data_IF_210843150576
#
_entry.id   IF_210843150576
#
_cell.length_a   1.000
_cell.length_b   1.000
_cell.length_c   1.000
_cell.angle_alpha   90.00
_cell.angle_beta   90.00
_cell.angle_gamma   90.00
#
_symmetry.space_group_name_H-M   'P 1'
#
loop_
_entity.id
_entity.type
_entity.pdbx_description
1 polymer ?
#
# COMPACT_ATOMS: atom_id res chain seq x y z
N UNK A 1 -7.19 23.19 6.87
CA UNK A 1 -6.84 22.05 6.43
C UNK A 1 -7.75 21.50 4.94
N UNK A 2 -6.89 21.07 3.97
CA UNK A 2 -7.17 21.38 3.06
C UNK A 2 -8.60 19.91 2.50
N UNK A 3 -9.66 20.07 2.20
CA UNK A 3 -11.03 19.38 1.93
C UNK A 3 -11.50 19.16 0.36
N UNK A 4 -11.41 17.81 0.12
CA UNK A 4 -12.16 17.86 -1.50
C UNK A 4 -13.26 17.82 -1.03
N UNK A 5 -14.12 18.83 -2.39
CA UNK A 5 -15.47 18.46 -2.53
C UNK A 5 -15.76 17.86 -4.13
N UNK A 6 -16.64 17.21 -3.81
CA UNK A 6 -16.84 16.63 -4.97
C UNK A 6 -18.39 16.47 -5.16
N UNK A 7 -18.74 17.12 -6.44
CA UNK A 7 -19.93 17.12 -7.02
C UNK A 7 -20.46 15.65 -7.84
N UNK A 8 -20.80 14.96 -7.21
CA UNK A 8 -21.26 13.44 -7.88
C UNK A 8 -22.35 13.12 -8.62
N UNK A 9 -22.32 11.64 -9.38
CA UNK A 9 -23.69 12.02 -9.85
C UNK A 9 -23.42 11.88 -11.78
N UNK A 10 -22.10 12.21 -11.84
CA UNK A 10 -21.83 11.91 -13.57
C UNK A 10 -20.69 11.05 -13.88
N UNK A 11 -20.98 9.93 -14.68
CA UNK A 11 -20.42 8.54 -15.40
C UNK A 11 -18.79 9.12 -15.30
N UNK A 12 -17.88 8.23 -15.46
CA UNK A 12 -16.66 7.96 -15.77
C UNK A 12 -16.13 8.14 -17.29
N UNK A 13 -15.02 8.51 -17.95
CA UNK A 13 -15.29 8.09 -19.21
C UNK A 13 -13.59 8.83 -19.46
N UNK A 14 -12.76 7.90 -20.01
CA UNK A 14 -11.43 8.43 -20.36
C UNK A 14 -10.24 7.03 -20.05
N UNK A 15 -9.26 7.50 -19.92
CA UNK A 15 -7.92 7.00 -19.50
C UNK A 15 -7.62 7.66 -18.38
N UNK A 16 -6.80 6.56 -17.65
CA UNK A 16 -5.82 6.53 -16.22
C UNK A 16 -4.73 6.01 -16.53
N UNK A 17 -3.58 6.33 -16.60
CA UNK A 17 -2.81 6.09 -16.15
C UNK A 17 -1.83 5.03 -14.51
N UNK A 18 -1.79 4.06 -14.76
CA UNK A 18 -1.70 3.55 -13.19
C UNK A 18 0.16 4.12 -12.76
N UNK A 19 0.09 4.85 -11.34
CA UNK A 19 1.52 4.65 -10.79
C UNK A 19 2.24 3.92 -9.95
N UNK A 20 3.27 3.80 -9.98
CA UNK A 20 4.18 2.75 -9.08
C UNK A 20 3.67 2.39 -7.80
N UNK A 21 3.82 0.92 -7.63
CA UNK A 21 3.09 0.07 -6.42
C UNK A 21 3.90 1.36 -5.41
N UNK A 22 2.83 1.53 -4.91
CA UNK A 22 3.15 2.15 -3.08
C UNK A 22 3.86 0.89 -2.25
N UNK A 23 3.30 0.11 -2.25
CA UNK A 23 3.00 -1.03 -1.26
C UNK A 23 5.01 -1.63 -1.95
N UNK A 24 5.47 -1.36 -2.79
CA UNK A 24 6.55 -2.18 -3.43
C UNK A 24 7.36 -1.15 -2.80
N UNK A 25 7.45 0.44 -3.39
CA UNK A 25 8.20 1.41 -3.17
C UNK A 25 8.36 1.62 -1.79
N UNK A 26 7.88 1.52 -0.81
CA UNK A 26 8.35 1.55 0.59
C UNK A 26 9.00 0.43 1.20
N UNK A 27 9.21 -0.37 0.23
CA UNK A 27 9.87 -1.60 0.76
C UNK A 27 12.00 -1.56 -0.16
N UNK A 28 11.29 -1.59 -1.37
CA UNK A 28 12.18 -1.17 -2.27
C UNK A 28 13.26 0.00 -1.87
N UNK A 29 13.04 1.47 -1.11
CA UNK A 29 14.08 2.11 -0.61
C UNK A 29 14.68 2.34 0.37
N UNK A 30 13.90 1.26 1.93
CA UNK A 30 14.75 0.73 2.78
C UNK A 30 15.62 -0.19 2.39
N UNK A 31 15.32 -1.16 1.27
CA UNK A 31 16.54 -2.03 0.67
C UNK A 31 17.77 -1.33 0.24
N UNK A 32 17.28 -0.05 -0.80
CA UNK A 32 18.48 0.41 -1.53
C UNK A 32 19.76 0.98 -0.65
N UNK A 33 19.10 1.21 0.79
CA UNK A 33 20.76 0.91 2.01
C UNK A 33 21.30 0.08 1.61
N UNK A 34 21.17 -1.14 1.29
CA UNK A 34 22.48 -1.68 1.51
C UNK A 34 22.87 -2.54 0.06
N UNK A 35 22.90 -1.58 -0.99
CA UNK A 35 23.65 -1.93 -2.20
C UNK A 35 24.74 -0.68 -1.93
N UNK A 36 26.07 -1.41 -2.56
CA UNK A 36 27.22 -0.97 -3.11
C UNK A 36 27.35 -0.38 -4.43
N UNK A 37 26.72 0.78 -4.40
CA UNK A 37 26.66 1.58 -5.74
C UNK A 37 24.86 2.34 -6.09
N UNK A 38 25.30 3.09 -6.79
CA UNK A 38 23.55 3.53 -7.22
C UNK A 38 22.94 3.11 -7.51
N UNK A 39 21.47 3.46 -6.98
CA UNK A 39 20.47 2.63 -7.84
C UNK A 39 19.49 3.79 -8.34
N UNK A 40 19.11 3.38 -9.90
CA UNK A 40 18.58 4.23 -10.33
C UNK A 40 17.07 3.32 -10.25
N UNK A 41 16.05 4.34 -9.68
CA UNK A 41 14.34 3.17 -9.11
C UNK A 41 13.65 4.35 -10.62
N UNK A 42 12.66 3.84 -10.83
CA UNK A 42 12.04 4.19 -12.08
C UNK A 42 10.71 3.70 -11.93
N UNK A 43 9.86 4.98 -11.73
CA UNK A 43 7.93 4.20 -11.70
C UNK A 43 7.81 4.59 -10.16
N UNK A 44 8.45 5.18 -9.91
CA UNK A 44 8.68 5.65 -7.87
C UNK A 44 7.36 6.50 -7.92
N UNK A 45 6.17 6.53 -7.51
CA UNK A 45 5.00 7.01 -7.29
C UNK A 45 5.46 8.52 -5.93
N UNK A 46 5.05 9.20 -7.07
CA UNK A 46 4.98 10.83 -5.91
C UNK A 46 3.82 10.76 -5.13
N UNK A 47 4.27 10.31 -4.00
CA UNK A 47 3.33 10.16 -2.81
C UNK A 47 4.26 10.27 -1.49
N UNK A 48 3.37 10.91 -0.32
CA UNK A 48 4.57 11.24 0.69
C UNK A 48 5.13 10.26 1.31
N UNK A 49 4.58 9.07 1.84
CA UNK A 49 5.05 8.05 2.06
C UNK A 49 6.54 7.71 1.48
N UNK A 50 6.62 7.81 0.38
CA UNK A 50 7.92 7.79 -0.42
C UNK A 50 8.75 8.87 -0.26
N UNK A 51 8.43 10.41 -0.30
CA UNK A 51 9.39 11.44 0.00
C UNK A 51 9.75 11.12 1.42
N UNK A 52 8.79 10.49 2.69
CA UNK A 52 9.16 10.21 3.76
C UNK A 52 10.51 9.63 4.17
N UNK A 53 10.39 8.61 3.35
CA UNK A 53 11.15 7.63 3.39
C UNK A 53 12.81 8.00 2.85
N UNK A 54 12.66 8.54 1.70
CA UNK A 54 13.81 9.32 1.04
C UNK A 54 14.77 10.10 2.07
N UNK A 55 13.78 11.06 2.67
CA UNK A 55 14.49 11.64 3.37
C UNK A 55 14.71 11.25 4.66
N UNK A 56 14.05 10.17 5.16
CA UNK A 56 14.52 9.03 5.97
C UNK A 56 16.75 8.61 5.75
N UNK A 57 16.18 8.07 4.53
CA UNK A 57 17.48 7.70 3.68
C UNK A 57 18.80 9.07 3.92
N UNK A 58 18.37 10.27 3.32
CA UNK A 58 18.84 11.17 3.03
C UNK A 58 19.48 11.58 4.66
N UNK A 59 18.63 11.34 5.90
CA UNK A 59 19.33 11.59 7.16
C UNK A 59 19.80 10.82 7.73
N UNK A 60 20.26 9.64 6.74
CA UNK A 60 21.46 8.59 7.05
C UNK A 60 22.56 8.75 6.77
N UNK A 61 22.39 9.53 5.58
CA UNK A 61 23.64 10.47 5.33
C UNK A 61 23.84 9.54 3.09
N UNK A 62 22.81 9.41 2.87
CA UNK A 62 22.60 8.78 1.36
C UNK A 62 22.29 10.32 0.51
N UNK A 63 22.97 10.43 -0.61
CA UNK A 63 22.55 11.20 -1.90
C UNK A 63 21.24 10.35 -2.38
N UNK A 64 20.25 11.77 -2.41
CA UNK A 64 19.28 11.18 -3.36
C UNK A 64 18.75 12.35 -4.54
N UNK A 65 18.91 12.02 -5.13
CA UNK A 65 17.93 12.76 -6.40
C UNK A 65 17.60 12.29 -7.70
N UNK A 66 16.31 13.50 -7.75
CA UNK A 66 15.00 12.91 -8.43
C UNK A 66 15.62 13.30 -10.32
N UNK A 67 15.77 11.97 -10.61
CA UNK A 67 16.32 12.54 -12.62
C UNK A 67 15.10 12.80 -12.84
N UNK A 68 13.72 12.76 -12.59
CA UNK A 68 12.45 13.34 -13.05
C UNK A 68 11.14 13.12 -11.99
N UNK A 69 10.12 13.25 -12.32
CA UNK A 69 8.80 13.18 -11.63
C UNK A 69 8.99 11.28 -10.87
N UNK A 70 8.56 10.79 -11.46
CA UNK A 70 8.40 9.40 -11.40
C UNK A 70 9.94 8.61 -11.74
N UNK A 71 11.69 9.30 -11.06
CA UNK A 71 13.00 8.65 -11.27
C UNK A 71 13.54 8.80 -10.36
N UNK A 72 14.12 8.03 -9.50
CA UNK A 72 15.37 8.62 -8.83
C UNK A 72 16.65 7.80 -8.28
N UNK A 73 17.30 8.41 -7.96
CA UNK A 73 18.79 8.07 -7.78
C UNK A 73 18.99 7.84 -6.35
N UNK A 74 19.67 6.99 -5.75
CA UNK A 74 19.79 6.90 -4.36
C UNK A 74 21.35 6.14 -4.35
N UNK A 75 22.35 6.64 -3.64
CA UNK A 75 23.36 6.53 -3.18
C UNK A 75 23.71 6.33 -2.11
N UNK A 76 23.57 4.94 -1.64
CA UNK A 76 24.40 4.58 -0.53
C UNK A 76 25.62 4.20 0.06
N UNK A 77 26.77 4.59 -0.72
CA UNK A 77 28.15 4.21 -0.56
C UNK A 77 28.70 5.20 0.69
N UNK A 78 28.69 6.25 0.78
CA UNK A 78 29.12 6.75 2.16
C UNK A 78 28.08 6.68 3.12
N UNK A 79 27.14 5.87 2.95
CA UNK A 79 26.49 6.53 4.37
C UNK A 79 27.28 5.21 5.24
N UNK A 80 27.00 5.72 6.89
CA UNK A 80 27.82 4.83 7.89
C UNK A 80 26.73 4.47 8.85
N UNK A 81 26.75 3.99 9.74
CA UNK A 81 25.86 3.60 10.89
C UNK A 81 25.80 4.58 11.74
N UNK A 82 24.67 5.42 11.92
CA UNK A 82 24.42 6.44 12.49
C UNK A 82 22.70 6.70 13.55
N UNK A 83 22.64 7.19 13.99
CA UNK A 83 21.19 7.25 14.55
C UNK A 83 20.14 7.58 13.34
N UNK A 84 18.88 6.92 13.44
CA UNK A 84 18.18 7.38 12.27
C UNK A 84 17.39 9.00 12.60
N UNK A 85 16.99 9.46 11.66
CA UNK A 85 16.07 11.03 12.09
C UNK A 85 14.49 10.18 12.71
N UNK A 86 14.30 9.81 14.07
CA UNK A 86 13.29 9.06 14.66
C UNK A 86 11.70 10.24 14.55
N UNK A 87 12.00 11.34 14.20
CA UNK A 87 10.80 12.12 14.32
C UNK A 87 10.42 11.98 12.63
N UNK A 88 11.22 11.48 11.80
CA UNK A 88 10.70 11.02 10.28
C UNK A 88 10.06 9.99 10.60
N UNK A 89 10.79 8.78 11.50
CA UNK A 89 10.47 7.35 11.22
C UNK A 89 9.41 6.96 12.15
N UNK A 90 8.82 7.67 13.18
CA UNK A 90 7.35 8.10 13.96
C UNK A 90 6.14 8.14 13.02
N UNK A 91 5.97 8.99 11.72
CA UNK A 91 5.17 9.51 11.13
C UNK A 91 5.22 8.51 9.79
N UNK A 92 5.55 7.40 9.74
CA UNK A 92 5.52 6.41 8.95
C UNK A 92 5.70 4.95 9.44
N UNK A 93 4.85 4.01 8.78
CA UNK A 93 4.82 2.36 9.46
C UNK A 93 6.14 2.18 8.28
N UNK A 94 6.05 2.33 7.54
CA UNK A 94 7.32 1.05 6.81
C UNK A 94 8.45 1.83 6.82
N UNK A 95 8.88 2.57 7.86
CA UNK A 95 9.77 2.49 8.56
C UNK A 95 10.55 1.54 9.52
N UNK A 96 9.99 0.39 9.67
CA UNK A 96 10.42 -0.77 10.11
C UNK A 96 10.89 -1.83 9.11
N UNK A 97 11.02 -1.12 7.58
CA UNK A 97 11.79 -1.95 6.93
C UNK A 97 13.21 -1.64 6.89
N UNK A 98 13.61 -0.79 7.38
CA UNK A 98 15.03 -0.09 7.94
C UNK A 98 15.73 -1.18 8.89
N UNK A 99 14.72 -2.05 10.08
CA UNK A 99 15.46 -2.76 10.80
C UNK A 99 16.34 -3.64 9.84
N UNK A 100 15.53 -4.74 8.75
CA UNK A 100 15.66 -5.81 8.02
C UNK A 100 17.27 -5.40 7.40
N UNK A 101 17.52 -3.74 6.57
CA UNK A 101 18.24 -3.72 6.07
C UNK A 101 19.38 -2.64 6.92
N UNK A 102 19.33 -2.13 7.77
CA UNK A 102 20.25 -1.62 9.01
C UNK A 102 21.29 -3.05 9.79
N UNK A 103 20.30 -4.03 10.12
CA UNK A 103 21.16 -4.69 10.75
C UNK A 103 21.60 -5.63 9.55
N UNK A 104 21.30 -5.90 8.60
CA UNK A 104 21.77 -6.61 6.76
C UNK A 104 23.32 -5.75 6.96
N UNK A 105 23.16 -4.62 6.78
CA UNK A 105 24.11 -3.86 6.62
C UNK A 105 25.54 -3.21 7.68
N UNK A 106 24.96 -3.69 8.93
CA UNK A 106 25.78 -2.80 9.72
C UNK A 106 25.34 -3.96 11.29
N UNK A 107 24.99 -5.11 10.70
CA UNK A 107 24.86 -5.65 12.00
C UNK A 107 23.94 -5.02 13.54
N UNK A 108 23.74 -3.83 13.14
CA UNK A 108 22.69 -3.05 14.22
C UNK A 108 21.90 -2.46 13.79
N UNK A 109 20.57 -2.36 14.56
CA UNK A 109 19.64 -1.15 14.35
C UNK A 109 18.91 -0.71 15.00
N UNK A 110 18.29 0.91 15.25
CA UNK A 110 17.82 1.39 16.01
C UNK A 110 16.75 1.90 15.73
N UNK A 111 15.30 1.68 15.46
CA UNK A 111 14.17 2.43 15.07
C UNK A 111 13.15 2.76 15.82
N UNK A 112 12.31 3.82 15.24
CA UNK A 112 10.73 3.74 16.33
C UNK A 112 9.96 2.50 16.09
N UNK A 113 9.05 2.06 17.09
CA UNK A 113 8.09 1.43 17.03
C UNK A 113 7.18 1.86 15.78
N UNK A 114 6.53 1.23 14.95
CA UNK A 114 5.23 1.49 14.11
C UNK A 114 4.46 2.34 14.29
N UNK A 115 4.36 3.58 13.55
CA UNK A 115 3.29 4.96 13.84
C UNK A 115 2.49 4.76 12.12
N UNK A 116 1.57 5.97 12.42
CA UNK A 116 1.26 6.29 11.39
C UNK A 116 0.04 5.14 10.63
N UNK A 117 -1.14 4.85 11.72
CA UNK A 117 -1.95 4.33 11.16
C UNK A 117 -3.13 4.14 12.02
N UNK A 118 -4.32 4.92 12.33
CA UNK A 118 -5.60 4.47 12.97
C UNK A 118 -6.37 3.39 13.17
N UNK A 119 -5.39 2.13 12.76
CA UNK A 119 -6.91 0.76 12.76
C UNK A 119 -6.16 -0.16 13.32
N UNK A 120 -5.97 -0.04 14.90
CA UNK A 120 -5.71 -1.17 15.21
C UNK A 120 -3.58 -1.32 15.75
N UNK A 121 -3.58 -1.59 16.79
CA UNK A 121 -2.18 -2.42 16.34
C UNK A 121 -1.62 -3.65 16.48
N UNK A 122 -0.45 -3.35 15.31
CA UNK A 122 -0.20 -3.81 14.19
C UNK A 122 1.27 -4.51 15.05
N UNK A 123 1.11 -5.91 15.45
CA UNK A 123 2.84 -6.53 15.78
C UNK A 123 3.41 -6.50 15.01
N UNK A 124 4.65 -6.48 15.33
CA UNK A 124 5.85 -6.28 14.91
C UNK A 124 6.52 -7.55 15.46
N UNK A 125 6.07 -8.71 16.17
CA UNK A 125 5.91 -10.09 16.54
C UNK A 125 7.08 -10.94 15.61
N UNK A 126 6.74 -11.11 14.52
CA UNK A 126 6.54 -12.00 13.21
C UNK A 126 8.32 -11.32 12.27
N UNK A 127 8.38 -10.13 12.46
CA UNK A 127 9.37 -9.51 11.98
C UNK A 127 10.31 -9.98 13.24
N UNK A 128 10.37 -9.80 14.37
CA UNK A 128 11.26 -9.80 15.67
C UNK A 128 11.80 -11.58 15.59
N UNK A 129 10.66 -12.58 14.98
CA UNK A 129 10.68 -13.67 15.48
C UNK A 129 11.90 -13.76 13.97
N UNK A 130 11.88 -13.77 12.96
CA UNK A 130 12.28 -13.81 12.02
C UNK A 130 14.04 -12.93 12.46
N UNK A 131 13.70 -12.12 13.09
CA UNK A 131 15.36 -11.66 12.75
C UNK A 131 15.95 -12.21 14.51
N UNK A 132 15.23 -12.47 14.79
CA UNK A 132 15.95 -13.48 16.43
C UNK A 132 16.30 -15.08 15.79
N UNK A 133 15.55 -15.47 14.67
CA UNK A 133 15.81 -16.67 14.08
C UNK A 133 16.88 -16.86 13.68
N UNK A 134 17.92 -15.60 12.92
CA UNK A 134 18.64 -15.30 12.03
C UNK A 134 19.83 -14.19 13.20
N UNK A 135 19.91 -14.99 14.40
CA UNK A 135 21.05 -14.53 15.29
C UNK A 135 20.68 -12.85 15.58
N UNK A 136 20.00 -12.40 15.28
CA UNK A 136 19.85 -10.96 16.16
C UNK A 136 19.16 -11.23 17.52
N UNK A 137 19.91 -9.99 19.13
CA UNK A 137 19.32 -9.70 19.73
C UNK A 137 17.91 -9.08 19.18
N UNK A 138 16.65 -8.53 19.81
CA UNK A 138 15.50 -7.72 19.12
C UNK A 138 15.03 -7.66 20.67
N UNK A 139 15.30 -5.74 21.24
CA UNK A 139 14.49 -5.75 22.21
C UNK A 139 13.68 -4.43 21.77
N UNK A 140 12.70 -4.32 22.22
CA UNK A 140 11.54 -3.15 22.26
C UNK A 140 11.06 -2.43 23.63
N UNK A 141 12.27 -1.54 24.20
CA UNK A 141 12.07 -0.72 25.03
C UNK A 141 11.52 1.18 24.66
N UNK A 142 10.73 1.65 25.28
CA UNK A 142 10.36 2.79 25.61
C UNK A 142 10.04 3.39 24.01
N UNK A 143 9.27 2.41 23.08
CA UNK A 143 8.75 3.14 21.42
C UNK A 143 9.79 2.70 20.48
N UNK A 144 10.59 2.08 21.18
CA UNK A 144 11.95 1.92 20.07
C UNK A 144 12.25 0.63 19.93
N UNK A 145 12.63 0.00 18.86
CA UNK A 145 12.99 -1.00 18.55
C UNK A 145 14.80 -1.32 18.49
N UNK A 146 15.57 -2.01 19.49
CA UNK A 146 16.65 -2.43 19.27
C UNK A 146 16.63 -3.55 18.73
N UNK A 147 18.24 -3.55 17.89
CA UNK A 147 18.29 -4.55 17.47
C UNK A 147 19.87 -4.71 17.25
N UNK A 148 20.36 -6.21 17.60
CA UNK A 148 21.86 -6.01 17.26
C UNK A 148 22.22 -7.44 16.79
N UNK A 149 23.72 -7.56 16.43
CA UNK A 149 24.25 -9.20 16.57
C UNK A 149 25.43 -9.60 16.84
N UNK A 150 25.72 -10.36 17.88
CA UNK A 150 26.48 -10.56 18.61
C UNK A 150 28.07 -10.32 17.48
N UNK A 151 28.02 -11.01 16.31
CA UNK A 151 29.22 -11.41 15.68
C UNK A 151 29.13 -10.40 14.68
N UNK A 152 28.20 -9.49 14.38
CA UNK A 152 28.62 -8.04 13.38
C UNK A 152 27.76 -8.47 12.24
N UNK A 153 27.03 -9.90 11.93
CA UNK A 153 26.26 -9.91 11.00
C UNK A 153 25.07 -11.04 11.41
N UNK A 154 24.03 -11.22 10.70
CA UNK A 154 22.75 -12.19 10.28
C UNK A 154 23.25 -13.62 10.01
N UNK A 155 23.07 -14.30 10.37
CA UNK A 155 23.12 -15.68 9.91
C UNK A 155 21.95 -16.24 9.25
N UNK A 156 22.07 -17.37 8.12
CA UNK A 156 20.87 -17.63 7.78
C UNK A 156 20.46 -18.78 8.29
N UNK A 157 19.02 -19.03 8.52
CA UNK A 157 17.96 -20.05 9.04
C UNK A 157 16.29 -20.08 8.37
N UNK A 158 15.93 -21.07 9.05
CA UNK A 158 15.15 -21.72 8.79
C UNK A 158 13.69 -20.72 9.67
N UNK A 159 13.00 -20.15 9.06
CA UNK A 159 11.90 -19.24 9.33
C UNK A 159 10.66 -19.81 9.48
N UNK A 160 9.50 -20.15 10.44
CA UNK A 160 8.70 -20.29 9.85
C UNK A 160 7.77 -19.47 10.44
N UNK A 161 6.50 -18.40 9.65
CA UNK A 161 5.87 -17.36 10.00
C UNK A 161 4.57 -18.62 10.17
N UNK A 162 3.93 -18.05 11.76
CA UNK A 162 3.09 -18.44 12.41
C UNK A 162 1.62 -17.41 11.73
N UNK A 163 1.50 -16.47 11.04
CA UNK A 163 0.76 -16.02 10.34
C UNK A 163 1.34 -15.58 8.80
N UNK A 164 0.77 -15.41 7.54
CA UNK A 164 0.80 -14.74 6.65
C UNK A 164 1.41 -13.35 6.43
N UNK A 165 2.13 -12.73 6.66
CA UNK A 165 2.31 -11.51 7.22
C UNK A 165 3.35 -10.84 5.77
N UNK A 166 2.85 -9.56 5.24
CA UNK A 166 3.41 -8.96 3.87
C UNK A 166 4.37 -8.29 4.48
N UNK A 167 4.45 -7.60 5.56
CA UNK A 167 5.67 -7.19 6.23
C UNK A 167 6.82 -7.94 6.97
N UNK A 168 6.48 -8.90 7.48
CA UNK A 168 7.47 -9.58 7.93
C UNK A 168 8.15 -10.40 6.74
N UNK A 169 7.51 -11.06 5.68
CA UNK A 169 8.45 -11.26 4.65
C UNK A 169 9.10 -10.72 4.03
N UNK A 170 9.10 -9.56 3.56
CA UNK A 170 9.45 -8.59 3.11
C UNK A 170 10.76 -8.35 3.75
N UNK A 171 10.98 -7.99 5.02
CA UNK A 171 11.40 -7.40 6.26
C UNK A 171 13.07 -9.14 6.70
N UNK A 172 12.09 -9.96 6.16
CA UNK A 172 13.12 -11.03 6.59
C UNK A 172 13.92 -10.87 5.05
N UNK A 173 12.99 -11.13 4.08
CA UNK A 173 14.27 -11.15 2.60
C UNK A 173 14.93 -10.26 2.57
N UNK A 174 14.63 -8.57 2.85
CA UNK A 174 15.77 -7.70 3.62
C UNK A 174 16.78 -8.10 4.10
N UNK A 175 16.54 -8.37 5.38
CA UNK A 175 17.81 -9.07 6.19
C UNK A 175 18.18 -10.01 6.23
N UNK A 176 17.72 -10.90 5.33
CA UNK A 176 18.48 -11.93 4.73
C UNK A 176 19.45 -11.75 3.64
N UNK A 177 19.14 -10.97 2.75
CA UNK A 177 19.90 -10.47 1.42
C UNK A 177 21.65 -10.67 1.55
N UNK A 178 22.25 -10.00 2.71
CA UNK A 178 23.59 -10.19 3.08
C UNK A 178 23.89 -11.16 4.74
N UNK A 179 22.84 -11.85 4.53
CA UNK A 179 23.10 -12.96 5.48
C UNK A 179 24.05 -14.05 5.39
N UNK A 180 24.87 -14.66 6.34
CA UNK A 180 25.57 -16.07 5.93
C UNK A 180 25.01 -16.80 6.03
N UNK A 181 25.70 -17.32 4.76
CA UNK A 181 24.58 -18.99 4.44
C UNK A 181 23.06 -18.60 3.91
N UNK A 182 22.13 -19.71 3.98
CA UNK A 182 20.77 -19.92 3.89
C UNK A 182 19.59 -19.86 4.54
N UNK A 183 18.81 -18.56 3.73
CA UNK A 183 17.47 -18.40 4.84
C UNK A 183 16.66 -19.51 4.02
N UNK A 184 15.32 -19.88 4.91
CA UNK A 184 14.26 -20.17 4.04
C UNK A 184 13.20 -19.91 4.96
N UNK A 185 12.33 -19.00 4.26
CA UNK A 185 10.91 -18.43 5.12
C UNK A 185 9.82 -19.16 4.16
N UNK A 186 9.14 -19.99 5.46
CA UNK A 186 8.26 -20.72 5.30
C UNK A 186 6.76 -20.12 5.54
N UNK A 187 5.17 -20.33 4.77
CA UNK A 187 4.37 -19.67 5.54
C UNK A 187 4.22 -18.39 4.67
N UNK A 188 4.95 -17.92 3.80
CA UNK A 188 5.63 -16.13 3.43
C UNK A 188 4.34 -16.00 2.49
N UNK A 189 4.21 -14.47 2.53
CA UNK A 189 3.44 -13.70 1.63
C UNK A 189 3.57 -14.10 0.10
N UNK A 190 2.53 -13.93 -0.42
CA UNK A 190 2.72 -14.12 -1.96
C UNK A 190 2.37 -12.86 -2.77
N UNK A 191 2.09 -11.80 -2.10
CA UNK A 191 1.89 -10.58 -2.66
C UNK A 191 2.51 -10.31 -4.04
N UNK A 192 2.38 -9.11 -5.20
CA UNK A 192 3.19 -9.18 -6.12
C UNK A 192 4.18 -8.25 -5.62
N UNK A 193 3.99 -6.95 -5.14
CA UNK A 193 5.11 -5.89 -4.13
C UNK A 193 6.16 -7.06 -3.45
N UNK A 194 5.89 -8.35 -3.05
CA UNK A 194 7.10 -9.44 -2.63
C UNK A 194 7.90 -9.90 -3.70
N UNK A 195 7.39 -10.32 -4.82
CA UNK A 195 8.19 -10.67 -5.98
C UNK A 195 8.82 -9.36 -6.76
N UNK A 196 8.41 -8.43 -6.63
CA UNK A 196 8.86 -6.74 -6.91
C UNK A 196 10.10 -6.65 -6.17
N UNK A 197 10.19 -6.72 -4.88
CA UNK A 197 11.39 -6.30 -4.15
C UNK A 197 11.92 -7.54 -3.92
N UNK A 198 12.34 -8.72 -4.39
CA UNK A 198 12.93 -9.97 -4.60
C UNK A 198 14.00 -9.49 -6.19
N UNK A 199 12.96 -8.98 -6.95
CA UNK A 199 13.36 -9.26 -8.75
C UNK A 199 14.67 -7.86 -8.39
N UNK A 200 14.09 -6.80 -7.55
CA UNK A 200 15.01 -5.69 -7.55
C UNK A 200 16.14 -5.71 -6.78
N UNK A 201 15.79 -6.79 -5.40
CA UNK A 201 17.50 -7.07 -4.31
C UNK A 201 18.07 -8.22 -5.84
N UNK A 202 17.33 -9.34 -6.35
CA UNK A 202 17.94 -10.07 -7.57
C UNK A 202 19.02 -9.01 -8.75
N UNK A 203 18.22 -8.05 -9.34
CA UNK A 203 18.66 -7.28 -9.95
C UNK A 203 20.26 -6.28 -9.59
N UNK A 204 19.89 -6.27 -8.21
CA UNK A 204 21.51 -5.95 -7.73
C UNK A 204 22.28 -6.86 -7.23
N UNK A 205 21.89 -8.09 -7.60
CA UNK A 205 22.87 -9.44 -7.16
C UNK A 205 22.51 -10.50 -5.96
N UNK A 206 21.71 -10.02 -5.68
CA UNK A 206 21.41 -11.15 -4.83
C UNK A 206 20.45 -12.37 -4.93
N UNK A 207 20.68 -13.77 -4.55
CA UNK A 207 20.18 -15.00 -5.06
C UNK A 207 19.03 -15.07 -4.20
N UNK A 208 17.60 -14.82 -4.40
CA UNK A 208 16.36 -14.92 -4.26
C UNK A 208 15.40 -16.03 -5.19
N UNK A 209 14.68 -16.66 -4.20
CA UNK A 209 14.32 -17.79 -5.08
C UNK A 209 13.21 -17.83 -4.15
N UNK A 210 11.42 -18.71 -5.51
CA UNK A 210 10.61 -18.68 -4.86
C UNK A 210 9.34 -17.46 -4.19
N UNK A 211 10.00 -16.07 -4.38
CA UNK A 211 9.07 -15.49 -4.34
C UNK A 211 7.96 -15.19 -4.92
N UNK A 212 6.36 -15.20 -4.55
CA UNK A 212 5.41 -15.32 -4.94
C UNK A 212 4.80 -16.61 -4.51
N UNK A 213 5.59 -17.68 -3.93
CA UNK A 213 5.53 -18.73 -3.17
C UNK A 213 5.21 -18.99 -1.51
N UNK A 214 4.60 -19.94 -0.73
CA UNK A 214 4.20 -19.33 0.29
C UNK A 214 6.25 -20.45 1.12
N UNK A 215 6.93 -20.75 0.10
CA UNK A 215 8.48 -20.54 0.88
C UNK A 215 9.23 -19.92 -0.43
N UNK A 216 10.26 -19.05 0.45
CA UNK A 216 11.12 -18.43 0.12
C UNK A 216 12.60 -18.58 0.27
N UNK A 217 13.48 -18.65 -0.55
CA UNK A 217 14.65 -19.06 -0.45
C UNK A 217 15.74 -18.26 -0.62
N UNK A 218 16.33 -17.34 0.24
CA UNK A 218 17.72 -16.88 0.34
C UNK A 218 18.99 -17.41 0.29
N UNK A 219 20.20 -17.21 -0.33
CA UNK A 219 20.96 -17.14 -0.07
C UNK A 219 21.66 -16.14 0.01
N UNK A 220 22.52 -15.90 0.86
CA UNK A 220 22.83 -14.32 1.29
C UNK A 220 24.18 -14.51 0.81
N UNK A 221 24.54 -13.14 0.26
CA UNK A 221 25.72 -12.68 -0.62
C UNK A 221 26.95 -11.90 0.08
N UNK A 222 27.81 -11.41 -0.22
CA UNK A 222 29.21 -10.49 0.57
C UNK A 222 29.02 -9.13 0.19
N UNK A 223 28.12 -8.84 -1.23
CA UNK A 223 27.92 -7.60 -1.23
C UNK A 223 26.39 -7.38 -2.54
N UNK A 224 26.07 -6.52 -2.44
CA UNK A 224 25.08 -5.88 -3.81
C UNK A 224 25.46 -4.60 -4.42
N UNK A 225 25.25 -4.62 -5.60
CA UNK A 225 26.06 -3.54 -6.80
C UNK A 225 24.96 -2.44 -7.06
N UNK A 226 25.28 -1.72 -7.47
CA UNK A 226 24.10 -0.49 -8.32
C UNK A 226 23.34 -0.47 -9.15
N UNK A 227 22.68 -0.43 -9.46
CA UNK A 227 21.85 -0.73 -10.94
C UNK A 227 20.36 0.12 -11.47
N UNK A 228 19.69 -0.25 -12.45
CA UNK A 228 18.19 0.76 -12.42
C UNK A 228 16.96 -0.73 -12.26
N UNK A 229 16.27 -0.04 -11.92
CA UNK A 229 15.40 -1.02 -11.86
C UNK A 229 13.92 -0.25 -11.57
N UNK A 230 12.76 -0.59 -12.40
CA UNK A 230 11.45 -0.07 -12.36
C UNK A 230 10.93 -0.84 -11.41
N UNK A 231 10.18 0.36 -10.61
CA UNK A 231 8.87 -0.86 -9.68
C UNK A 231 7.69 -0.94 -10.39
N UNK A 232 6.91 -1.87 -9.89
CA UNK A 232 5.94 -2.23 -10.76
C UNK A 232 4.50 -1.28 -10.55
N UNK A 233 3.23 -1.43 -11.63
CA UNK A 233 2.33 -0.49 -10.90
C UNK A 233 1.41 -0.96 -10.15
N UNK A 234 0.78 0.09 -9.62
CA UNK A 234 0.24 -0.06 -8.29
C UNK A 234 -1.49 -1.06 -8.35
N UNK A 235 -1.48 -2.34 -8.14
CA UNK A 235 -2.38 -2.98 -7.95
C UNK A 235 -4.05 -2.08 -7.61
N UNK A 236 -3.34 -2.03 -6.22
CA UNK A 236 -4.56 -1.27 -5.34
C UNK A 236 -4.99 -0.10 -5.98
N UNK A 237 -4.45 0.75 -6.33
CA UNK A 237 -4.27 1.92 -7.16
C UNK A 237 -5.31 1.74 -8.48
N UNK A 238 -5.10 0.45 -9.23
CA UNK A 238 -6.09 0.51 -10.48
C UNK A 238 -7.66 0.02 -10.09
N UNK A 239 -7.73 -1.22 -8.87
CA UNK A 239 -9.04 -1.66 -8.69
C UNK A 239 -9.14 -0.61 -7.92
N UNK A 240 -8.85 0.44 -6.94
CA UNK A 240 -9.65 1.84 -6.73
C UNK A 240 -10.32 2.83 -8.11
N UNK A 241 -9.45 2.55 -9.54
CA UNK A 241 -10.44 3.41 -10.14
C UNK A 241 -11.11 2.23 -10.69
N UNK A 242 -11.02 1.18 -10.66
CA UNK A 242 -11.92 0.24 -11.30
C UNK A 242 -12.90 0.23 -10.58
N UNK A 243 -12.97 0.18 -9.24
CA UNK A 243 -14.32 0.33 -8.38
C UNK A 243 -14.78 1.35 -8.73
N UNK A 244 -14.32 2.59 -8.63
CA UNK A 244 -14.90 4.07 -9.24
C UNK A 244 -15.87 3.84 -10.38
N UNK A 245 -15.28 3.33 -11.34
CA UNK A 245 -15.69 3.03 -12.82
C UNK A 245 -17.07 2.03 -12.52
N UNK A 246 -16.74 0.89 -11.56
CA UNK A 246 -18.24 0.48 -11.33
C UNK A 246 -19.48 0.88 -10.84
N UNK A 247 -19.06 1.51 -9.80
CA UNK A 247 -19.98 2.48 -8.63
C UNK A 247 -20.64 3.75 -9.03
N UNK A 248 -19.69 4.85 -10.15
CA UNK A 248 -20.18 5.63 -10.23
C UNK A 248 -21.09 5.29 -11.82
N UNK A 249 -20.73 4.41 -13.05
CA UNK A 249 -21.00 4.20 -14.58
C UNK A 249 -19.89 4.81 -15.07
N UNK A 250 -19.73 4.44 -16.26
CA UNK A 250 -19.33 4.81 -17.51
C UNK A 250 -18.33 3.99 -18.41
N UNK A 251 -17.22 4.49 -18.62
CA UNK A 251 -16.07 3.69 -19.30
C UNK A 251 -14.59 4.14 -19.02
N UNK A 252 -14.02 3.38 -18.11
CA UNK A 252 -12.61 3.83 -17.87
C UNK A 252 -11.50 2.74 -18.70
N UNK A 253 -10.72 3.16 -19.08
CA UNK A 253 -9.64 2.62 -19.54
C UNK A 253 -8.24 2.61 -19.04
N UNK A 254 -7.85 1.68 -17.48
CA UNK A 254 -6.70 1.73 -17.00
C UNK A 254 -5.42 1.39 -18.22
N UNK A 255 -4.75 2.59 -18.22
CA UNK A 255 -2.93 1.72 -18.86
C UNK A 255 -2.04 1.86 -17.76
N UNK A 256 -0.78 1.10 -18.18
CA UNK A 256 -0.34 0.83 -17.17
C UNK A 256 -0.56 -0.39 -16.28
N UNK A 257 -0.82 -1.24 -16.43
CA UNK A 257 -1.25 -2.27 -15.17
C UNK A 257 -0.24 -3.53 -15.84
N UNK A 258 -1.13 -4.50 -15.09
CA UNK A 258 -0.47 -5.80 -14.53
C UNK A 258 -1.52 -6.43 -14.53
N UNK A 259 -2.34 -6.83 -15.70
CA UNK A 259 -3.92 -7.50 -15.64
C UNK A 259 -3.82 -8.83 -14.42
N UNK A 260 -3.24 -9.87 -14.16
CA UNK A 260 -2.62 -10.88 -13.63
C UNK A 260 -2.68 -10.23 -12.44
N UNK A 261 -2.19 -9.35 -12.05
CA UNK A 261 -2.52 -9.25 -10.06
C UNK A 261 -3.71 -8.36 -9.81
N UNK A 262 -4.81 -7.96 -11.18
CA UNK A 262 -6.11 -7.57 -10.46
C UNK A 262 -7.17 -8.98 -10.78
N UNK A 263 -6.96 -9.88 -11.45
CA UNK A 263 -7.51 -10.64 -11.71
C UNK A 263 -8.87 -11.24 -10.27
N UNK A 264 -8.59 -11.33 -9.01
CA UNK A 264 -9.46 -11.15 -7.71
C UNK A 264 -10.32 -10.05 -7.74
N UNK A 265 -9.85 -9.11 -8.27
CA UNK A 265 -10.97 -7.62 -8.39
C UNK A 265 -11.38 -7.77 -9.42
N UNK A 266 -11.18 -7.89 -10.59
CA UNK A 266 -11.79 -8.23 -11.98
C UNK A 266 -13.27 -9.42 -12.07
N UNK A 267 -12.83 -10.45 -11.61
CA UNK A 267 -13.41 -11.82 -11.09
C UNK A 267 -14.71 -11.08 -10.57
N UNK A 268 -14.47 -10.60 -9.13
CA UNK A 268 -15.91 -9.27 -8.67
C UNK A 268 -16.37 -8.69 -8.92
N UNK A 269 -15.79 -7.83 -9.68
CA UNK A 269 -16.49 -6.83 -10.78
C UNK A 269 -17.26 -7.17 -11.95
N UNK A 270 -16.79 -8.59 -12.31
CA UNK A 270 -17.68 -9.08 -13.43
C UNK A 270 -18.74 -10.02 -12.61
N UNK A 271 -18.68 -10.63 -11.15
CA UNK A 271 -20.10 -10.92 -10.94
C UNK A 271 -20.77 -9.83 -10.65
N UNK A 272 -20.77 -8.99 -10.23
CA UNK A 272 -20.93 -7.57 -10.25
C UNK A 272 -21.88 -6.97 -11.34
N UNK A 273 -22.25 -7.54 -12.74
CA UNK A 273 -22.39 -7.13 -13.65
C UNK A 273 -21.51 -6.50 -14.23
N UNK A 274 -20.41 -5.53 -14.39
CA UNK A 274 -19.01 -5.11 -14.52
C UNK A 274 -18.41 -5.44 -15.89
N UNK A 275 -18.77 -5.12 -17.03
CA UNK A 275 -17.94 -5.15 -18.15
C UNK A 275 -15.79 -5.12 -17.66
N UNK A 276 -15.27 -6.08 -17.73
CA UNK A 276 -13.89 -6.12 -17.54
C UNK A 276 -13.43 -6.89 -19.01
N UNK A 277 -12.43 -5.69 -19.44
CA UNK A 277 -11.74 -6.25 -20.61
C UNK A 277 -10.49 -6.25 -20.59
N UNK A 278 -9.55 -7.44 -20.18
CA UNK A 278 -7.98 -7.21 -20.11
C UNK A 278 -7.46 -7.29 -21.63
N UNK A 279 -6.15 -5.97 -21.47
CA UNK A 279 -5.02 -6.11 -22.61
C UNK A 279 -3.73 -6.57 -22.17
N UNK A 280 -2.94 -6.47 -22.76
CA UNK A 280 -1.21 -6.86 -22.62
C UNK A 280 -1.01 -6.07 -21.29
N UNK A 281 -1.13 -4.46 -21.08
CA UNK A 281 -1.00 -3.87 -19.94
C UNK A 281 -1.62 -2.89 -19.75
N UNK A 282 -3.30 -3.04 -20.13
CA UNK A 282 -4.17 -2.52 -19.99
C UNK A 282 -5.31 -3.16 -19.48
N UNK A 283 -6.85 -2.51 -18.85
CA UNK A 283 -7.60 -2.71 -18.63
C UNK A 283 -8.69 -2.01 -18.70
N UNK A 284 -9.88 -2.26 -19.55
CA UNK A 284 -10.77 -1.42 -19.76
C UNK A 284 -12.05 -1.97 -18.81
N UNK A 285 -12.61 -0.86 -18.07
CA UNK A 285 -13.67 -1.03 -17.29
C UNK A 285 -15.19 -0.49 -17.73
N UNK A 286 -16.07 -1.00 -17.89
CA UNK A 286 -17.51 -0.73 -18.56
C UNK A 286 -18.42 -0.99 -17.43
N UNK A 287 -19.20 -0.05 -16.49
CA UNK A 287 -20.87 -0.35 -15.89
C UNK A 287 -21.48 0.50 -16.67
N UNK A 288 -22.73 -0.17 -16.50
CA UNK A 288 -23.86 0.50 -17.25
C UNK A 288 -25.18 -0.48 -16.79
N UNK A 289 -25.74 0.68 -15.41
CA UNK A 289 -26.97 0.26 -14.98
C UNK A 289 -26.13 -0.35 -13.77
N UNK A 290 -27.42 -0.97 -13.21
CA UNK A 290 -27.09 -1.74 -11.55
C UNK A 290 -26.46 -2.49 -10.88
N UNK A 291 -25.49 -2.42 -10.45
CA UNK A 291 -24.67 -3.77 -10.43
C UNK A 291 -25.68 -4.70 -9.04
N UNK A 292 -25.28 -6.06 -9.31
CA UNK A 292 -25.77 -7.08 -8.56
C UNK A 292 -24.63 -7.24 -7.61
N UNK A 293 -25.29 -7.77 -6.42
CA UNK A 293 -24.93 -8.01 -4.97
C UNK A 293 -23.98 -9.13 -5.17
N UNK A 294 -23.01 -9.21 -4.82
CA UNK A 294 -21.76 -10.54 -4.67
C UNK A 294 -21.14 -10.80 -2.99
N UNK A 295 -20.61 -11.30 -2.35
CA UNK A 295 -19.80 -11.68 -1.23
C UNK A 295 -18.54 -11.32 -1.37
N UNK A 296 -17.72 -11.04 -0.87
CA UNK A 296 -16.21 -10.77 -0.71
C UNK A 296 -15.73 -10.88 0.49
N UNK A 297 -14.69 -11.79 0.34
CA UNK A 297 -14.11 -12.26 1.78
C UNK A 297 -12.37 -12.19 1.85
N UNK A 298 -11.91 -10.83 2.40
CA UNK A 298 -10.49 -10.73 2.32
C UNK A 298 -9.69 -11.59 2.79
N UNK A 299 -8.68 -11.86 2.21
CA UNK A 299 -7.34 -12.89 2.13
C UNK A 299 -6.25 -12.67 1.66
N UNK A 300 -4.95 -13.03 1.87
CA UNK A 300 -3.41 -12.94 1.30
C UNK A 300 -3.46 -13.53 -0.25
N UNK A 301 -3.28 -12.89 -1.30
CA UNK A 301 -2.70 -13.16 -2.05
C UNK A 301 -2.77 -14.67 -2.34
N UNK A 302 -3.35 -15.36 -3.22
CA UNK A 302 -4.02 -14.21 -4.42
C UNK A 302 -5.99 -14.06 -4.06
N UNK A 303 -6.09 -14.34 -3.02
CA UNK A 303 -6.95 -13.67 -2.36
C UNK A 303 -7.71 -12.36 -2.51
N UNK A 304 -8.79 -11.69 -2.76
CA UNK A 304 -9.16 -10.77 -2.55
C UNK A 304 -8.29 -9.43 -1.97
N UNK A 305 -7.56 -8.46 -1.81
CA UNK A 305 -7.22 -8.07 -0.92
C UNK A 305 -7.67 -7.05 -0.20
N UNK A 306 -7.29 -7.12 1.38
CA UNK A 306 -7.89 -6.01 2.18
C UNK A 306 -7.91 -4.68 1.94
N UNK A 307 -6.63 -4.12 1.08
CA UNK A 307 -6.54 -2.97 0.60
C UNK A 307 -7.77 -2.48 -0.38
N UNK A 308 -8.49 -3.16 -0.82
CA UNK A 308 -9.52 -2.97 -1.47
C UNK A 308 -11.22 -3.45 -0.85
N UNK A 309 -10.87 -3.56 0.19
CA UNK A 309 -12.10 -4.04 1.23
C UNK A 309 -13.23 -3.10 0.71
N UNK A 310 -12.87 -1.70 1.23
CA UNK A 310 -12.94 -0.02 1.50
C UNK A 310 -13.83 0.21 0.16
N UNK A 311 -13.47 0.07 -0.49
CA UNK A 311 -13.77 0.12 -2.25
C UNK A 311 -14.62 -0.18 -2.77
N UNK A 312 -14.42 -1.64 -2.52
CA UNK A 312 -15.78 -2.89 -2.77
C UNK A 312 -16.49 -2.33 -2.78
N UNK A 313 -16.91 -1.99 -1.28
CA UNK A 313 -17.82 -1.80 -0.21
C UNK A 313 -18.89 -1.04 -0.75
N UNK A 314 -18.23 0.08 -1.43
CA UNK A 314 -19.13 1.09 -1.99
C UNK A 314 -19.71 0.96 -3.24
N UNK A 315 -19.24 0.28 -3.93
CA UNK A 315 -19.72 -0.56 -4.94
C UNK A 315 -20.71 -1.60 -4.29
N UNK A 316 -20.90 -2.01 -3.42
CA UNK A 316 -22.10 -2.88 -3.30
C UNK A 316 -22.94 -2.46 -2.79
N UNK A 317 -22.85 -1.12 -1.96
CA UNK A 317 -23.78 0.17 -1.35
C UNK A 317 -24.89 0.46 -2.06
N UNK A 318 -24.22 0.21 -3.36
CA UNK A 318 -25.09 0.54 -5.03
C UNK A 318 -25.81 -0.70 -5.63
N UNK A 319 -25.30 -1.85 -5.11
CA UNK A 319 -25.73 -3.37 -5.85
C UNK A 319 -27.49 -3.74 -5.41
N UNK A 320 -28.19 -4.73 -6.46
CA UNK A 320 -29.34 -4.68 -5.96
C UNK A 320 -29.09 -5.75 -4.68
N UNK A 321 -29.86 -5.94 -3.99
CA UNK A 321 -30.24 -7.08 -2.78
C UNK A 321 -28.86 -6.49 -1.60
N UNK A 322 -28.64 -7.90 -0.60
CA UNK A 322 -27.72 -7.83 0.64
C UNK A 322 -26.16 -8.71 0.06
N UNK A 323 -25.30 -7.94 0.17
CA UNK A 323 -23.76 -8.54 0.25
C UNK A 323 -23.53 -8.88 1.64
N UNK A 324 -22.45 -9.70 1.78
CA UNK A 324 -22.01 -10.04 3.05
C UNK A 324 -19.99 -9.68 2.39
N UNK A 325 -19.67 -8.28 3.38
CA UNK A 325 -17.98 -8.36 3.97
C UNK A 325 -17.43 -8.45 4.25
N UNK A 326 -16.41 -10.26 4.18
CA UNK A 326 -15.85 -10.54 5.73
C UNK A 326 -14.29 -10.32 5.57
N UNK A 327 -13.89 -9.57 6.46
CA UNK A 327 -12.18 -9.49 6.67
C UNK A 327 -11.63 -10.54 7.09
N UNK A 328 -10.71 -10.58 6.84
CA UNK A 328 -9.78 -11.81 6.93
C UNK A 328 -8.33 -11.72 7.30
N UNK A 329 -8.12 -10.08 7.39
CA UNK A 329 -6.15 -10.16 7.23
C UNK A 329 -7.04 -9.10 8.72
N UNK A 330 -7.56 -8.04 8.82
CA UNK A 330 -7.42 -7.09 10.12
C UNK A 330 -8.51 -7.29 11.25
N UNK A 331 -8.57 -6.83 12.02
CA UNK A 331 -9.78 -7.30 13.16
C UNK A 331 -10.58 -5.91 12.87
N UNK A 332 -10.06 -5.20 12.37
CA UNK A 332 -11.14 -3.65 12.98
C UNK A 332 -10.64 -2.56 11.92
N UNK A 333 -11.28 -3.08 10.24
CA UNK A 333 -11.33 -2.27 8.92
C UNK A 333 -12.43 -1.59 8.92
N UNK A 334 -13.25 -1.71 9.56
CA UNK A 334 -14.76 -1.16 8.80
C UNK A 334 -15.19 0.67 9.61
N UNK A 335 -13.95 1.35 9.47
CA UNK A 335 -14.41 2.81 10.45
C UNK A 335 -15.20 3.61 9.21
N UNK A 336 -14.97 2.87 7.70
CA UNK A 336 -15.08 4.02 6.51
C UNK A 336 -17.01 3.51 6.72
N UNK A 337 -17.21 2.64 7.10
CA UNK A 337 -19.19 2.01 7.30
C UNK A 337 -19.54 3.36 7.99
N UNK A 338 -19.09 3.81 9.20
CA UNK A 338 -19.86 4.97 9.38
C UNK A 338 -20.09 6.27 8.95
N UNK A 339 -18.42 6.27 8.26
CA UNK A 339 -19.12 7.38 7.16
C UNK A 339 -20.07 7.25 5.71
N UNK A 340 -20.22 6.31 4.97
CA UNK A 340 -20.95 5.78 4.15
C UNK A 340 -22.23 5.70 4.62
N UNK A 341 -22.80 5.39 6.12
CA UNK A 341 -24.25 5.88 6.58
C UNK A 341 -24.58 7.01 6.87
N UNK A 342 -23.32 7.90 6.55
CA UNK A 342 -24.05 9.26 6.68
C UNK A 342 -24.04 9.91 5.54
N UNK A 343 -23.65 8.98 4.09
CA UNK A 343 -24.15 8.83 3.34
C UNK A 343 -25.82 8.32 2.94
N UNK A 344 -26.40 7.71 3.53
CA UNK A 344 -27.59 6.48 3.32
C UNK A 344 -27.28 5.69 2.99
N UNK A 345 -26.13 4.84 2.97
CA UNK A 345 -25.61 3.55 3.22
C UNK A 345 -26.41 2.81 4.11
N UNK A 346 -26.53 1.61 3.96
CA UNK A 346 -27.12 0.60 4.61
C UNK A 346 -26.56 -0.52 4.86
N UNK A 347 -25.73 -0.56 5.77
CA UNK A 347 -24.79 -1.64 6.21
C UNK A 347 -24.43 -1.31 7.93
N UNK A 348 -24.49 -2.81 7.98
CA UNK A 348 -24.07 -3.41 9.63
C UNK A 348 -22.68 -3.94 9.93
N UNK A 349 -22.31 -4.10 11.04
CA UNK A 349 -20.96 -4.62 10.89
C UNK A 349 -21.06 -5.46 12.04
N UNK A 350 -21.03 -6.63 12.48
CA UNK A 350 -20.81 -7.24 13.15
C UNK A 350 -19.61 -8.49 12.83
N UNK A 351 -18.50 -8.00 14.22
CA UNK A 351 -17.21 -8.93 14.30
C UNK A 351 -16.35 -8.23 13.10
N UNK A 352 -15.93 -9.59 12.22
CA UNK A 352 -15.00 -8.99 10.81
C UNK A 352 -16.05 -8.97 9.73
N UNK A 353 -17.01 -8.61 9.88
CA UNK A 353 -18.19 -8.99 8.98
C UNK A 353 -18.77 -8.09 8.55
N UNK A 354 -18.91 -7.36 7.74
CA UNK A 354 -20.11 -5.98 7.41
C UNK A 354 -21.48 -7.01 6.60
N UNK A 355 -22.58 -6.49 6.86
CA UNK A 355 -24.04 -6.76 6.05
C UNK A 355 -23.92 -5.46 5.31
N UNK A 356 -24.18 -5.72 4.16
CA UNK A 356 -25.07 -4.35 3.53
C UNK A 356 -25.78 -4.84 2.37
N UNK A 357 -26.82 -3.90 2.78
CA UNK A 357 -27.79 -4.07 2.32
C UNK A 357 -28.03 -2.65 0.94
N UNK A 358 -27.93 -3.41 -0.71
CA UNK A 358 -27.82 -2.11 -1.08
C UNK A 358 -29.05 -1.08 -1.59
N UNK A 359 -28.71 0.03 -1.45
CA UNK A 359 -29.65 1.81 -1.69
C UNK A 359 -29.58 1.70 -3.08
N UNK A 360 -30.79 2.51 -3.58
CA UNK A 360 -31.09 3.48 -4.87
C UNK A 360 -30.28 4.23 -4.94
N UNK A 361 -29.32 4.86 -4.27
CA UNK A 361 -28.75 5.95 -4.54
C UNK A 361 -27.77 6.47 -2.72
N UNK A 362 -26.77 7.39 -3.16
CA UNK A 362 -26.24 8.37 -2.17
C UNK A 362 -26.08 9.49 -2.21
N UNK A 363 -25.96 10.23 -0.77
CA UNK A 363 -26.47 11.52 -0.96
C UNK A 363 -25.35 12.17 -0.51
N UNK A 364 -24.99 13.35 -0.98
CA UNK A 364 -23.42 13.79 -0.70
C UNK A 364 -24.02 14.59 1.28
N UNK A 365 -22.70 14.67 1.62
CA UNK A 365 -22.26 14.94 3.15
C UNK A 365 -21.14 15.05 3.39
N UNK A 366 -20.73 15.79 4.87
CA UNK A 366 -19.06 16.02 4.95
C UNK A 366 -18.90 14.40 5.66
N UNK A 367 -17.78 14.01 5.25
CA UNK A 367 -17.16 12.74 5.56
C UNK A 367 -16.05 13.02 5.76
N UNK A 368 -15.24 11.77 6.43
CA UNK A 368 -13.76 11.81 7.20
C UNK A 368 -12.91 10.59 6.44
N UNK A 369 -11.70 11.46 5.68
CA UNK A 369 -10.98 10.12 5.29
C UNK A 369 -10.33 9.36 6.61
N UNK A 370 -10.80 8.14 7.34
CA UNK A 370 -10.78 7.56 8.47
C UNK A 370 -8.96 6.77 8.11
N UNK A 371 -8.66 6.76 7.58
CA UNK A 371 -7.13 6.45 6.93
C UNK A 371 -7.19 6.05 5.23
N UNK A 372 -6.05 5.50 4.81
CA UNK A 372 -5.58 5.36 3.32
C UNK A 372 -6.33 5.26 2.70
N UNK A 373 -7.11 3.78 2.77
CA UNK A 373 -8.06 3.07 2.07
C UNK A 373 -9.44 3.46 2.30
N UNK A 374 -9.77 3.57 3.12
CA UNK A 374 -11.26 4.47 3.75
C UNK A 374 -11.66 5.65 3.05
N UNK A 375 -10.57 6.65 2.99
CA UNK A 375 -10.33 7.93 2.21
C UNK A 375 -10.67 7.43 0.97
N UNK A 376 -9.85 6.84 -0.01
CA UNK A 376 -10.83 6.73 -1.41
C UNK A 376 -11.52 6.08 -1.47
N UNK A 377 -12.29 4.97 -0.64
CA UNK A 377 -13.65 4.49 -0.68
C UNK A 377 -14.96 6.01 -0.32
N UNK A 378 -14.40 6.76 0.70
CA UNK A 378 -15.64 7.74 0.99
C UNK A 378 -15.44 8.59 -0.30
N UNK A 379 -14.09 9.29 -0.96
CA UNK A 379 -14.25 10.06 -2.32
C UNK A 379 -14.94 9.32 -3.62
N UNK A 380 -14.91 8.00 -3.35
CA UNK A 380 -15.32 7.25 -4.56
C UNK A 380 -17.21 7.18 -4.08
N UNK A 381 -17.74 7.00 -3.32
CA UNK A 381 -18.73 7.27 -2.39
C UNK A 381 -19.41 8.58 -2.96
N UNK A 382 -18.43 9.69 -2.68
CA UNK A 382 -18.98 11.19 -3.12
C UNK A 382 -19.02 11.22 -4.60
N UNK A 383 -18.27 10.73 -5.48
CA UNK A 383 -18.52 10.61 -6.90
C UNK A 383 -19.62 10.21 -7.88
N UNK A 384 -20.49 8.84 -6.64
CA UNK A 384 -21.78 8.24 -6.80
C UNK A 384 -22.87 8.94 -6.26
N UNK A 385 -22.56 10.06 -5.46
CA UNK A 385 -23.51 10.41 -4.37
C UNK A 385 -24.33 11.81 -5.53
N UNK A 386 -25.63 11.90 -4.71
CA UNK A 386 -26.33 13.22 -5.60
C UNK A 386 -26.03 14.43 -4.49
N UNK A 387 -25.82 15.70 -4.94
CA UNK A 387 -25.25 16.91 -4.22
C UNK A 387 -24.07 16.90 -3.79
N UNK A 388 -23.51 17.92 -3.06
CA UNK A 388 -22.08 18.26 -2.39
C UNK A 388 -21.54 17.01 -1.64
N UNK A 389 -20.46 16.39 -1.70
CA UNK A 389 -19.63 15.55 -0.65
C UNK A 389 -18.70 16.48 -0.35
N UNK A 390 -18.36 16.50 1.08
CA UNK A 390 -16.92 17.52 1.25
C UNK A 390 -15.92 16.27 2.18
N UNK A 391 -15.13 16.26 1.85
CA UNK A 391 -14.03 14.96 2.31
C UNK A 391 -12.51 15.97 3.20
N UNK A 392 -13.23 15.36 4.23
CA UNK A 392 -11.52 16.03 5.44
C UNK A 392 -11.22 14.51 5.72
N UNK A 393 -9.87 15.31 6.12
CA UNK A 393 -8.44 14.59 6.64
C UNK A 393 -7.64 14.03 5.31
N UNK A 394 -7.76 14.60 4.35
CA UNK A 394 -7.44 14.14 3.01
C UNK A 394 -5.93 13.55 2.82
N UNK A 395 -5.05 14.52 3.71
CA UNK A 395 -3.54 14.25 4.48
C UNK A 395 -3.87 12.10 4.10
N UNK A 396 -4.25 11.90 4.15
CA UNK A 396 -4.13 10.14 4.35
C UNK A 396 -4.74 9.93 3.00
N UNK A 397 -5.01 9.89 1.98
CA UNK A 397 -5.32 9.86 1.09
C UNK A 397 -3.73 10.18 0.06
N UNK A 398 -3.40 11.43 0.43
CA UNK A 398 -2.44 11.81 -0.38
C UNK A 398 -0.65 10.89 0.16
N UNK A 399 -0.89 10.04 0.88
CA UNK A 399 0.03 8.95 1.56
C UNK A 399 0.23 7.90 0.28
N UNK A 400 -0.64 7.70 -0.65
CA UNK A 400 -0.72 6.62 -1.14
C UNK A 400 -1.39 6.58 -2.89
N UNK A 401 -1.94 7.98 -3.21
CA UNK A 401 -2.51 7.95 -4.03
C UNK A 401 -1.73 9.27 -4.80
N UNK A 402 -1.23 9.14 -6.37
CA UNK A 402 -0.17 9.72 -6.97
C UNK A 402 -1.51 10.38 -7.79
N UNK A 403 -1.22 12.11 -7.50
CA UNK A 403 -2.19 12.44 -8.50
C UNK A 403 -3.71 12.75 -8.45
N UNK A 404 -4.17 11.98 -7.29
CA UNK A 404 -5.70 11.30 -7.14
C UNK A 404 -6.76 12.24 -7.71
N UNK A 405 -6.58 13.66 -7.37
CA UNK A 405 -7.94 14.30 -7.87
C UNK A 405 -7.34 14.93 -9.45
N UNK A 406 -6.15 14.69 -9.97
CA UNK A 406 -5.92 15.06 -11.40
C UNK A 406 -6.70 13.68 -11.95
N UNK A 407 -5.93 12.77 -11.89
CA UNK A 407 -6.58 11.76 -12.55
C UNK A 407 -8.12 11.19 -12.22
N UNK A 408 -8.57 11.59 -11.33
CA UNK A 408 -10.59 11.71 -11.31
C UNK A 408 -10.94 12.43 -12.13
N UNK A 409 -10.45 13.75 -12.09
CA UNK A 409 -10.75 15.05 -13.22
C UNK A 409 -10.48 15.18 -14.26
N UNK A 410 -8.89 13.97 -15.22
CA UNK A 410 -9.26 13.40 -16.43
C UNK A 410 -10.21 12.35 -16.68
N UNK A 411 -10.90 11.87 -16.17
CA UNK A 411 -11.80 11.34 -16.56
C UNK A 411 -13.34 11.79 -15.86
N UNK A 412 -13.70 12.93 -16.07
CA UNK A 412 -14.36 13.36 -16.04
C UNK A 412 -15.25 13.66 -14.63
N UNK A 413 -14.82 13.11 -13.40
CA UNK A 413 -15.23 13.59 -12.19
C UNK A 413 -15.72 15.29 -11.71
N UNK A 414 -16.34 15.55 -11.21
CA UNK A 414 -16.39 16.59 -10.48
C UNK A 414 -15.96 16.94 -9.34
N UNK A 415 -14.69 16.69 -8.84
CA UNK A 415 -13.37 17.11 -7.83
C UNK A 415 -12.92 17.90 -8.05
N UNK A 416 -12.97 18.78 -6.88
CA UNK A 416 -12.04 19.77 -7.11
C UNK A 416 -11.23 19.68 -4.93
N UNK A 417 -9.90 20.55 -5.15
CA UNK A 417 -9.55 20.80 -3.99
C UNK A 417 -9.89 22.17 -2.87
N UNK A 418 -10.97 22.39 -2.17
CA UNK A 418 -11.06 23.63 -1.24
C UNK A 418 -9.71 23.61 -0.26
N UNK A 419 -9.15 24.75 -0.36
CA UNK A 419 -8.37 25.35 0.46
C UNK A 419 -9.06 25.82 2.01
N UNK A 420 -8.99 25.50 2.95
CA UNK A 420 -9.55 26.35 3.93
C UNK A 420 -8.51 27.50 4.30
N UNK A 421 -8.65 28.69 3.93
CA UNK A 421 -8.08 30.04 4.03
C UNK A 421 -7.98 29.97 5.81
N UNK A 422 -7.29 30.05 6.81
CA UNK A 422 -7.03 30.15 7.85
C UNK A 422 -7.33 31.66 8.18
N UNK A 423 -8.88 31.69 8.70
CA UNK A 423 -9.16 33.14 8.91
C UNK A 423 -8.60 33.58 9.99
N UNK A 424 -7.73 35.21 10.06
CA UNK A 424 -6.69 35.84 10.90
C UNK A 424 -8.10 36.03 11.76
N UNK A 425 -8.45 35.26 12.70
CA UNK A 425 -9.22 35.92 14.11
C UNK A 425 -8.40 37.16 14.39
N UNK A 426 -8.21 38.47 14.32
CA UNK A 426 -8.19 39.48 14.49
C UNK A 426 -9.02 39.42 15.69
N UNK A 427 -8.26 39.19 17.09
CA UNK A 427 -8.54 39.43 18.78
C UNK A 427 -7.88 40.75 19.27
#
# INVERSE_FOLDING_TARGET
MDRYVIHGGRPLHGEIEISGAKNAAVAIIPAALMVDGVCRIENMPQISDVDMLLKILQGLGARVEYLSPSAVEIDCTQVRFTEPPYDLMRKIRASYYFIGSMLSRFGSAKTTMPGGCNFGVRPIDQHIKGMTAMGANVEVKNGFVYADTPDGRLHGAKVYLDKVSVGATMNIIIAATLARGRTVIENAAREPHIVDLANFLNSMGADIRGAGTDSIRIQGVERLHGGTYSVIPDQIEAGTYMAACAAAGGEVRLANVIPRHLECISAKLREMGVTVVEGGDSVLVRSNGRLRHTNVKTQPYPGFPTDMQPQISVALCLADGTSVVTEGVYDNRYKYIQELGRMGANAQVDGCTAIINGVEGLHGAEVRACDLRAGAAVVIAGLCATGETVVTDIRFIERGYENFVGKLRGVGAGLHIRQLELGVLHL
#
